data_IF_213980716295
#
_entry.id   IF_213980716295
#
_cell.length_a   1.000
_cell.length_b   1.000
_cell.length_c   1.000
_cell.angle_alpha   90.00
_cell.angle_beta   90.00
_cell.angle_gamma   90.00
#
_symmetry.space_group_name_H-M   'P 1'
#
loop_
_entity.id
_entity.type
_entity.pdbx_description
1 polymer ?
#
# COMPACT_ATOMS: atom_id res chain seq x y z
N UNK A 1 1.87 -25.07 0.06
CA UNK A 1 0.51 -25.21 -0.68
C UNK A 1 0.55 -24.99 -2.53
N UNK A 2 -0.02 -26.57 -2.87
CA UNK A 2 -0.39 -26.52 -4.62
C UNK A 2 -1.21 -26.22 -5.35
N UNK A 3 -1.01 -24.58 -5.20
CA UNK A 3 -2.28 -23.48 -6.02
C UNK A 3 -0.99 -23.62 -7.22
N UNK A 4 -2.07 -23.65 -8.12
CA UNK A 4 -0.86 -23.13 -9.44
C UNK A 4 -1.31 -21.89 -10.06
N UNK A 5 -0.15 -21.67 -10.29
CA UNK A 5 -0.07 -20.39 -11.21
C UNK A 5 -0.87 -19.61 -12.16
N UNK A 6 -1.70 -20.77 -12.58
CA UNK A 6 -2.80 -19.83 -13.13
C UNK A 6 -3.98 -19.92 -12.75
N UNK A 7 -4.20 -20.34 -11.27
CA UNK A 7 -5.49 -19.98 -10.14
C UNK A 7 -6.53 -19.15 -10.74
N UNK A 8 -7.73 -19.20 -10.36
CA UNK A 8 -8.44 -17.84 -10.58
C UNK A 8 -8.92 -17.78 -9.34
N UNK A 9 -8.25 -18.29 -8.25
CA UNK A 9 -8.44 -17.79 -6.64
C UNK A 9 -6.95 -17.25 -6.46
N UNK A 10 -6.92 -15.89 -5.65
CA UNK A 10 -5.50 -15.68 -5.15
C UNK A 10 -5.77 -15.97 -4.03
N UNK A 11 -4.74 -15.74 -3.38
CA UNK A 11 -4.37 -15.73 -1.31
C UNK A 11 -3.64 -14.74 -1.63
N UNK A 12 -3.72 -13.70 -0.31
CA UNK A 12 -2.76 -12.89 0.78
C UNK A 12 -3.24 -13.67 1.75
N UNK A 13 -1.67 -13.86 2.71
CA UNK A 13 -1.03 -15.02 3.79
C UNK A 13 -0.28 -13.98 4.36
N UNK A 14 -0.77 -14.12 5.63
CA UNK A 14 0.37 -13.44 7.03
C UNK A 14 0.62 -14.89 7.46
N UNK A 15 2.28 -15.30 7.49
CA UNK A 15 3.13 -15.97 7.85
C UNK A 15 4.52 -15.49 8.51
N UNK A 16 4.94 -16.55 8.99
CA UNK A 16 6.30 -16.55 9.64
C UNK A 16 7.19 -17.20 8.65
N UNK A 17 8.26 -16.80 8.11
CA UNK A 17 9.40 -17.46 7.45
C UNK A 17 11.06 -17.50 7.86
N UNK A 18 10.88 -18.61 8.06
CA UNK A 18 12.65 -18.28 8.56
C UNK A 18 13.51 -18.44 7.68
N UNK A 19 14.78 -18.05 7.65
CA UNK A 19 15.53 -17.61 6.99
C UNK A 19 17.24 -18.04 6.73
N UNK A 20 17.25 -19.62 6.39
CA UNK A 20 17.67 -19.99 6.51
C UNK A 20 19.53 -19.98 6.94
N UNK A 21 20.75 -19.67 7.35
CA UNK A 21 21.81 -19.21 7.69
C UNK A 21 22.49 -19.52 6.30
N UNK A 22 22.13 -20.67 5.73
CA UNK A 22 23.03 -21.34 4.40
C UNK A 22 22.78 -20.38 3.12
N UNK A 23 21.88 -19.51 3.14
CA UNK A 23 21.32 -18.69 2.28
C UNK A 23 21.66 -17.34 2.27
N UNK A 24 22.27 -17.10 3.44
CA UNK A 24 22.93 -15.37 3.80
C UNK A 24 23.81 -15.05 2.59
N UNK A 25 24.86 -15.83 1.86
CA UNK A 25 26.09 -15.76 1.30
C UNK A 25 24.85 -15.36 -0.05
N UNK A 26 24.59 -16.30 -0.49
CA UNK A 26 23.60 -16.33 -2.14
C UNK A 26 22.40 -15.21 -1.64
N UNK A 27 22.29 -15.05 -1.12
CA UNK A 27 20.78 -13.52 -0.89
C UNK A 27 21.60 -12.46 -0.23
N UNK A 28 23.16 -12.39 0.26
CA UNK A 28 23.31 -10.89 0.81
C UNK A 28 22.96 -9.25 -0.32
N UNK A 29 23.44 -9.66 -1.44
CA UNK A 29 22.56 -8.59 -2.64
C UNK A 29 21.08 -8.14 -2.51
N UNK A 30 20.53 -9.39 -2.75
CA UNK A 30 18.57 -9.01 -2.71
C UNK A 30 17.95 -10.38 -1.92
N UNK A 31 18.12 -9.87 -0.36
CA UNK A 31 17.28 -10.14 0.51
C UNK A 31 16.11 -10.83 0.04
N UNK A 32 15.30 -11.60 0.25
CA UNK A 32 13.67 -11.66 0.20
C UNK A 32 12.70 -11.04 1.34
N UNK A 33 11.63 -10.76 0.96
CA UNK A 33 10.37 -10.43 1.96
C UNK A 33 11.39 -9.23 2.86
N UNK A 34 11.86 -7.94 2.24
CA UNK A 34 12.14 -7.02 2.83
C UNK A 34 10.80 -6.29 3.94
N UNK A 35 11.37 -5.59 4.76
CA UNK A 35 10.47 -5.23 6.28
C UNK A 35 10.17 -4.08 6.63
N UNK A 36 9.53 -3.43 6.72
CA UNK A 36 9.64 -1.78 7.02
C UNK A 36 9.62 -2.00 8.92
N UNK A 37 11.14 -1.04 9.38
CA UNK A 37 11.42 -1.05 10.51
C UNK A 37 12.06 -0.41 11.07
N UNK A 38 12.84 -0.13 11.79
CA UNK A 38 13.93 0.73 12.66
C UNK A 38 15.21 0.43 12.56
N UNK A 39 16.18 1.21 11.75
CA UNK A 39 17.40 0.79 11.50
C UNK A 39 18.04 0.97 12.68
N UNK A 40 19.45 0.51 13.31
CA UNK A 40 19.71 0.68 14.75
C UNK A 40 20.40 1.78 14.42
N UNK A 41 20.17 2.25 15.87
CA UNK A 41 20.71 4.08 15.75
C UNK A 41 19.42 4.97 15.45
N UNK A 42 18.54 4.94 14.50
CA UNK A 42 17.57 5.43 13.74
C UNK A 42 16.08 5.65 14.43
N UNK A 43 15.22 6.77 14.30
CA UNK A 43 13.60 6.96 14.82
C UNK A 43 13.23 6.81 13.68
N UNK A 44 13.55 6.76 12.61
CA UNK A 44 12.52 6.42 11.52
C UNK A 44 12.71 5.56 11.37
N UNK A 45 11.18 4.79 10.28
CA UNK A 45 11.00 3.66 9.84
C UNK A 45 12.17 3.29 8.67
N UNK A 46 12.34 2.46 8.01
CA UNK A 46 13.35 2.19 6.15
C UNK A 46 12.19 1.19 5.96
N UNK A 47 12.49 0.23 4.45
CA UNK A 47 12.42 -0.66 3.89
C UNK A 47 13.99 -1.18 4.62
N UNK A 48 13.90 -2.52 4.72
CA UNK A 48 14.82 -3.54 5.55
C UNK A 48 15.12 -4.26 4.68
N UNK A 49 15.63 -4.54 3.87
CA UNK A 49 16.44 -6.19 3.14
C UNK A 49 16.78 -6.99 3.90
N UNK A 50 16.54 -7.54 5.28
CA UNK A 50 17.65 -7.89 6.18
C UNK A 50 17.36 -9.57 5.97
N UNK A 51 18.25 -10.05 6.40
CA UNK A 51 18.41 -11.83 6.35
C UNK A 51 17.65 -12.13 7.69
N UNK A 52 17.38 -11.89 8.38
CA UNK A 52 16.77 -12.47 9.64
C UNK A 52 15.39 -13.34 9.43
N UNK A 53 14.91 -13.98 9.92
CA UNK A 53 13.51 -14.53 10.23
C UNK A 53 12.68 -12.93 10.32
N UNK A 54 11.57 -13.78 9.66
CA UNK A 54 10.30 -12.93 9.19
C UNK A 54 9.03 -13.32 9.64
N UNK A 55 8.59 -12.57 10.78
CA UNK A 55 7.43 -12.73 11.83
C UNK A 55 6.09 -12.14 11.13
N UNK A 56 5.10 -13.41 11.05
CA UNK A 56 3.98 -12.07 10.99
C UNK A 56 4.04 -11.34 9.02
N UNK A 57 4.13 -11.82 8.29
CA UNK A 57 4.81 -11.33 7.03
C UNK A 57 3.50 -11.41 5.95
N UNK A 58 2.95 -10.70 5.88
CA UNK A 58 1.85 -10.17 4.76
C UNK A 58 2.50 -10.35 3.52
N UNK A 59 2.22 -11.39 2.71
CA UNK A 59 2.21 -11.60 0.87
C UNK A 59 1.45 -12.28 0.38
N UNK A 60 1.10 -12.21 -0.87
CA UNK A 60 0.49 -12.79 -2.07
C UNK A 60 1.59 -14.36 -2.02
N UNK A 61 0.72 -15.15 -2.66
CA UNK A 61 0.80 -16.42 -2.61
C UNK A 61 1.44 -16.70 -3.46
N UNK A 62 2.10 -16.21 -4.83
CA UNK A 62 2.95 -16.06 -5.60
C UNK A 62 4.20 -15.80 -5.29
N UNK A 63 4.32 -15.02 -4.25
CA UNK A 63 5.17 -14.43 -4.25
C UNK A 63 5.93 -15.32 -2.88
N UNK A 64 5.38 -15.86 -2.14
CA UNK A 64 5.00 -16.64 -0.77
C UNK A 64 5.84 -17.96 -1.71
N UNK A 65 5.05 -18.71 -3.06
CA UNK A 65 5.82 -19.85 -3.56
C UNK A 65 7.77 -19.36 -3.76
N UNK A 66 7.71 -18.55 -4.67
CA UNK A 66 9.15 -17.86 -4.93
C UNK A 66 10.22 -18.19 -3.79
N UNK A 67 9.52 -17.12 -2.34
CA UNK A 67 10.26 -17.30 -1.85
C UNK A 67 10.91 -18.62 -0.64
N UNK A 68 9.67 -19.77 -0.99
CA UNK A 68 9.94 -21.44 -0.82
C UNK A 68 11.08 -21.99 -1.95
N UNK A 69 10.27 -21.57 -3.06
CA UNK A 69 11.62 -21.81 -3.92
C UNK A 69 13.08 -21.98 -3.98
N UNK A 70 13.09 -20.40 -3.24
CA UNK A 70 14.50 -19.86 -3.20
C UNK A 70 15.12 -20.50 -1.58
N UNK A 71 14.44 -21.36 -0.59
CA UNK A 71 14.95 -21.86 0.27
C UNK A 71 14.32 -21.25 1.53
N UNK A 72 13.52 -20.08 1.56
CA UNK A 72 12.64 -19.84 2.96
C UNK A 72 12.04 -21.03 3.59
N UNK A 73 12.16 -21.04 4.61
CA UNK A 73 10.83 -21.80 5.04
C UNK A 73 9.83 -21.25 5.84
N UNK A 74 8.60 -21.61 5.51
CA UNK A 74 7.42 -21.72 6.08
C UNK A 74 7.28 -22.16 7.34
N UNK A 75 7.33 -21.39 8.95
CA UNK A 75 7.04 -21.97 9.77
C UNK A 75 5.46 -21.71 10.29
N UNK A 76 4.63 -21.00 9.90
CA UNK A 76 3.13 -20.88 10.66
C UNK A 76 2.55 -19.82 9.60
N UNK A 77 1.22 -20.19 9.45
CA UNK A 77 0.14 -19.56 8.79
C UNK A 77 -0.22 -18.54 10.32
N UNK A 78 -0.78 -17.21 10.17
CA UNK A 78 -1.40 -17.06 11.22
C UNK A 78 -3.12 -16.74 10.34
N UNK A 79 -3.24 -15.94 9.47
CA UNK A 79 -4.11 -15.74 8.63
C UNK A 79 -4.58 -15.96 7.00
N UNK A 80 -5.63 -15.95 6.23
CA UNK A 80 -5.55 -16.29 4.72
C UNK A 80 -6.45 -15.65 4.30
N UNK A 81 -6.66 -14.70 3.56
CA UNK A 81 -7.16 -13.93 2.79
C UNK A 81 -7.59 -14.58 1.44
N UNK A 82 -8.86 -15.01 0.55
CA UNK A 82 -9.04 -15.69 -0.41
C UNK A 82 -9.64 -14.69 -0.90
N UNK A 83 -9.31 -14.04 -2.55
CA UNK A 83 -10.10 -13.74 -3.27
C UNK A 83 -9.96 -14.23 -5.10
N UNK A 84 -11.21 -13.72 -5.70
CA UNK A 84 -11.34 -14.48 -7.30
C UNK A 84 -10.60 -13.09 -8.17
N UNK A 85 -9.45 -13.51 -8.91
CA UNK A 85 -9.14 -12.64 -9.81
C UNK A 85 -9.27 -12.30 -11.14
N UNK A 86 -10.54 -12.51 -11.46
CA UNK A 86 -11.51 -12.46 -13.04
C UNK A 86 -12.26 -11.00 -13.12
N UNK A 87 -11.55 -10.24 -13.65
CA UNK A 87 -11.77 -9.14 -14.36
C UNK A 87 -11.36 -8.70 -15.09
N UNK A 88 -10.08 -8.36 -15.02
CA UNK A 88 -9.69 -7.00 -16.05
C UNK A 88 -8.33 -8.12 -16.86
N UNK A 89 -8.05 -9.32 -17.12
CA UNK A 89 -7.63 -10.60 -18.01
C UNK A 89 -8.32 -10.03 -19.22
N UNK A 90 -9.65 -10.38 -19.53
CA UNK A 90 -10.37 -10.41 -20.49
C UNK A 90 -10.46 -8.82 -21.18
N UNK A 91 -10.55 -7.79 -21.12
CA UNK A 91 -10.41 -6.82 -21.34
C UNK A 91 -9.25 -6.15 -21.94
N UNK A 92 -8.23 -6.61 -21.10
CA UNK A 92 -6.70 -6.32 -22.03
C UNK A 92 -6.47 -7.03 -22.96
N UNK A 93 -6.45 -8.52 -23.54
CA UNK A 93 -6.94 -8.70 -24.77
C UNK A 93 -7.08 -8.21 -25.97
N UNK A 94 -8.43 -7.07 -25.58
CA UNK A 94 -9.02 -6.92 -26.49
C UNK A 94 -8.76 -5.05 -27.25
N UNK A 95 -7.78 -4.94 -26.74
CA UNK A 95 -7.49 -3.32 -27.22
C UNK A 95 -6.31 -3.72 -27.98
N UNK A 96 -6.33 -3.17 -29.59
CA UNK A 96 -5.60 -3.31 -30.73
C UNK A 96 -4.80 -2.20 -31.27
N UNK A 97 -5.30 -0.62 -30.56
CA UNK A 97 -4.48 0.75 -31.12
C UNK A 97 -3.49 1.08 -30.33
N UNK A 98 -3.18 2.26 -31.20
CA UNK A 98 -1.87 3.17 -30.50
C UNK A 98 -1.91 3.88 -29.12
N UNK A 99 -3.17 3.62 -28.59
CA UNK A 99 -3.28 4.38 -27.10
C UNK A 99 -2.48 3.19 -25.89
N UNK A 100 -1.78 2.91 -26.28
CA UNK A 100 -0.81 1.93 -25.33
C UNK A 100 -0.29 2.42 -24.10
N UNK A 101 0.23 4.43 -24.49
CA UNK A 101 0.67 5.39 -23.53
C UNK A 101 -0.14 5.94 -22.27
N UNK A 102 -1.63 5.71 -23.05
CA UNK A 102 -2.25 6.20 -22.38
C UNK A 102 -2.76 5.37 -21.46
N UNK A 103 -2.95 3.61 -22.00
CA UNK A 103 -3.70 2.74 -20.84
C UNK A 103 -2.35 2.15 -20.14
N UNK A 104 -0.94 3.00 -20.09
CA UNK A 104 0.09 2.70 -19.12
C UNK A 104 0.11 3.66 -18.07
N UNK A 105 -0.21 4.84 -18.53
CA UNK A 105 -0.75 6.03 -17.70
C UNK A 105 -2.07 5.62 -16.68
N UNK A 106 -2.69 5.35 -17.21
CA UNK A 106 -4.21 4.86 -16.53
C UNK A 106 -4.03 3.13 -15.98
N UNK A 107 -3.16 2.60 -16.19
CA UNK A 107 -2.82 1.17 -15.29
C UNK A 107 -1.93 1.87 -13.87
N UNK A 108 -1.13 2.83 -14.25
CA UNK A 108 0.00 3.34 -13.08
C UNK A 108 -1.07 4.69 -12.43
N UNK A 109 -2.20 5.16 -12.79
CA UNK A 109 -3.07 6.17 -12.11
C UNK A 109 -4.05 4.78 -11.54
N UNK A 110 -4.78 4.00 -11.64
CA UNK A 110 -5.17 3.23 -11.13
C UNK A 110 -4.60 2.29 -10.10
N UNK A 111 -3.47 2.29 -10.06
CA UNK A 111 -2.47 1.85 -9.33
C UNK A 111 -2.29 2.37 -8.13
N UNK A 112 -2.32 3.92 -8.27
CA UNK A 112 -1.45 4.89 -7.10
C UNK A 112 -2.92 5.09 -6.63
N UNK A 113 -4.49 5.23 -7.45
CA UNK A 113 -5.40 5.43 -6.77
C UNK A 113 -5.83 4.40 -5.43
N UNK A 114 -5.31 2.90 -6.07
CA UNK A 114 -5.94 2.13 -5.61
C UNK A 114 -5.02 1.85 -4.16
N UNK A 115 -3.79 2.54 -3.61
CA UNK A 115 -2.93 2.45 -2.53
C UNK A 115 -2.83 3.75 -1.72
N UNK A 116 -4.12 4.78 -2.11
CA UNK A 116 -4.81 5.95 -1.84
C UNK A 116 -4.17 5.79 -0.21
N UNK A 117 -3.82 6.75 0.41
CA UNK A 117 -4.41 6.65 2.14
C UNK A 117 -5.04 7.50 2.48
N UNK A 118 -6.45 7.42 2.24
CA UNK A 118 -7.80 7.95 2.84
C UNK A 118 -7.41 8.32 3.71
N UNK A 119 -6.63 8.57 5.07
CA UNK A 119 -6.81 8.73 6.87
C UNK A 119 -6.17 10.21 6.76
N UNK A 120 -5.10 10.31 5.13
CA UNK A 120 -3.91 11.64 5.00
C UNK A 120 -5.11 12.85 4.67
N UNK A 121 -6.66 12.50 4.03
CA UNK A 121 -7.33 13.72 2.85
C UNK A 121 -7.70 14.60 4.55
N UNK A 122 -7.70 15.91 4.45
CA UNK A 122 -8.01 17.19 5.14
C UNK A 122 -9.05 17.90 4.44
N UNK A 123 -9.87 18.40 5.03
CA UNK A 123 -11.20 18.94 4.28
C UNK A 123 -10.39 20.36 4.47
N UNK A 124 -10.55 21.50 3.37
CA UNK A 124 -10.04 22.42 3.54
C UNK A 124 -11.14 23.24 3.33
N UNK A 125 -11.24 24.72 4.01
CA UNK A 125 -12.26 25.57 3.89
C UNK A 125 -11.90 27.13 3.58
N UNK A 126 -11.87 27.49 2.90
CA UNK A 126 -11.47 29.28 2.25
C UNK A 126 -12.61 30.19 3.07
N UNK A 127 -12.24 30.98 4.12
CA UNK A 127 -12.73 31.52 4.72
C UNK A 127 -12.37 33.17 4.35
N UNK A 128 -13.34 34.02 4.76
CA UNK A 128 -13.04 35.68 4.21
C UNK A 128 -13.15 36.53 5.19
N UNK A 129 -14.16 35.84 6.30
CA UNK A 129 -14.10 36.89 7.12
C UNK A 129 -13.99 36.02 8.56
N UNK A 130 -13.69 36.62 9.78
CA UNK A 130 -13.31 36.22 11.10
C UNK A 130 -14.63 36.00 11.97
N UNK A 131 -15.58 36.57 11.70
CA UNK A 131 -16.84 36.41 12.58
C UNK A 131 -17.61 35.83 12.38
N UNK A 132 -18.82 35.45 12.73
CA UNK A 132 -20.06 35.02 12.03
C UNK A 132 -20.28 33.51 12.42
N UNK A 133 -21.24 32.35 12.24
CA UNK A 133 -21.39 30.99 12.28
C UNK A 133 -19.98 30.37 11.03
N UNK A 134 -20.15 30.51 10.07
CA UNK A 134 -19.17 30.51 8.77
C UNK A 134 -17.78 30.93 9.19
N UNK A 135 -17.26 31.96 9.91
CA UNK A 135 -16.51 32.37 9.79
C UNK A 135 -15.12 31.92 10.71
N UNK A 136 -13.81 32.48 10.09
CA UNK A 136 -12.97 31.68 10.72
C UNK A 136 -12.90 31.49 12.18
N UNK A 137 -13.12 31.52 12.96
CA UNK A 137 -13.67 31.38 14.29
C UNK A 137 -13.98 30.39 14.72
N UNK A 138 -15.07 30.33 13.98
CA UNK A 138 -16.13 29.09 14.33
C UNK A 138 -15.26 27.98 13.67
N UNK A 139 -14.05 27.83 12.35
CA UNK A 139 -13.61 27.05 11.76
C UNK A 139 -12.95 26.40 12.99
N UNK A 140 -11.67 27.29 13.58
CA UNK A 140 -10.53 26.99 14.18
C UNK A 140 -11.48 26.65 16.24
N UNK A 141 -12.84 26.81 16.21
CA UNK A 141 -12.80 26.25 17.42
C UNK A 141 -13.61 24.89 17.19
N UNK A 142 -13.84 24.09 15.91
CA UNK A 142 -14.21 22.46 15.54
C UNK A 142 -12.88 22.07 16.33
N UNK A 143 -13.47 20.73 17.11
CA UNK A 143 -12.84 19.51 17.64
C UNK A 143 -11.64 18.91 16.70
N UNK A 144 -11.97 19.53 15.12
CA UNK A 144 -11.26 18.51 14.52
C UNK A 144 -10.25 19.54 13.54
N UNK A 145 -10.10 20.75 13.87
CA UNK A 145 -8.92 21.69 13.49
C UNK A 145 -7.35 21.09 13.36
N UNK A 146 -7.24 21.23 12.12
CA UNK A 146 -5.80 21.02 12.61
C UNK A 146 -4.45 22.32 12.04
N UNK A 147 -5.00 22.96 11.36
CA UNK A 147 -4.47 24.28 10.82
C UNK A 147 -4.87 25.13 10.25
N UNK A 148 -4.28 26.52 10.17
CA UNK A 148 -4.86 27.56 9.40
C UNK A 148 -3.39 28.24 8.74
N UNK A 149 -4.05 28.87 7.51
CA UNK A 149 -3.19 29.18 6.53
C UNK A 149 -3.57 30.44 5.98
N UNK A 150 -2.98 31.83 6.40
CA UNK A 150 -3.86 33.38 5.77
C UNK A 150 -2.95 33.64 4.88
N UNK A 151 -3.85 33.51 3.73
CA UNK A 151 -3.13 33.98 2.56
C UNK A 151 -3.28 35.66 2.29
N UNK A 152 -4.35 36.22 2.46
CA UNK A 152 -4.21 37.83 2.71
C UNK A 152 -4.99 37.92 3.77
N UNK A 153 -5.44 39.55 4.05
CA UNK A 153 -6.25 40.20 5.30
C UNK A 153 -7.87 39.49 5.06
N UNK A 154 -8.47 39.30 3.98
CA UNK A 154 -9.77 38.52 3.81
C UNK A 154 -9.74 37.16 3.16
N UNK A 155 -8.27 36.43 3.14
CA UNK A 155 -8.39 35.22 2.98
C UNK A 155 -7.88 34.14 3.65
N UNK A 156 -8.64 33.05 4.65
CA UNK A 156 -8.00 32.18 5.53
C UNK A 156 -8.20 31.21 4.70
N UNK A 157 -7.22 29.99 4.75
CA UNK A 157 -7.44 28.32 4.52
C UNK A 157 -7.40 27.99 6.11
N UNK A 158 -8.40 26.67 7.03
CA UNK A 158 -8.38 26.51 7.30
C UNK A 158 -8.36 25.01 6.93
N UNK A 159 -7.84 24.13 7.31
CA UNK A 159 -7.62 22.52 7.68
C UNK A 159 -8.56 22.04 8.86
N UNK A 160 -9.22 20.93 8.10
CA UNK A 160 -9.74 20.28 9.16
C UNK A 160 -9.72 18.93 8.81
N UNK A 161 -9.15 18.00 9.77
CA UNK A 161 -9.66 16.47 9.86
C UNK A 161 -10.98 15.62 9.53
N UNK A 162 -10.65 14.67 9.01
CA UNK A 162 -11.89 14.42 9.01
C UNK A 162 -12.16 13.29 10.12
N UNK A 163 -13.62 13.67 10.47
CA UNK A 163 -13.75 12.62 11.83
C UNK A 163 -14.47 10.99 11.52
N UNK A 164 -15.18 11.02 10.59
CA UNK A 164 -14.67 9.66 9.84
C UNK A 164 -14.40 9.48 8.54
N UNK A 165 -13.42 8.41 8.52
CA UNK A 165 -12.66 7.89 7.15
C UNK A 165 -13.25 6.73 6.85
N UNK A 166 -13.96 6.63 5.13
CA UNK A 166 -14.45 5.60 5.03
C UNK A 166 -13.16 4.58 4.38
N UNK A 167 -13.01 3.53 4.52
CA UNK A 167 -11.93 3.19 3.89
C UNK A 167 -12.59 2.36 2.59
N UNK A 168 -12.41 2.96 1.38
CA UNK A 168 -13.35 2.79 0.08
C UNK A 168 -11.99 2.25 -0.92
N UNK A 169 -10.51 2.83 -0.75
CA UNK A 169 -9.95 1.88 -1.82
C UNK A 169 -9.62 -0.12 -1.67
N UNK A 170 -9.30 -0.02 -2.67
CA UNK A 170 -8.82 -1.74 -2.75
C UNK A 170 -7.63 -1.76 -2.08
N UNK A 171 -7.05 -1.46 -1.50
CA UNK A 171 -5.27 -1.50 -1.30
C UNK A 171 -4.87 -2.78 -1.58
N UNK A 172 -5.49 -4.10 -1.09
CA UNK A 172 -5.10 -5.44 -1.30
C UNK A 172 -4.84 -5.89 -2.78
N UNK A 173 -5.57 -5.09 -3.99
CA UNK A 173 -4.99 -4.99 -5.22
C UNK A 173 -3.39 -4.10 -5.15
N UNK A 174 -3.32 -3.09 -4.79
CA UNK A 174 -2.06 -2.38 -5.31
C UNK A 174 -1.02 -3.23 -4.56
N UNK A 175 -1.32 -3.86 -3.44
CA UNK A 175 -0.03 -4.72 -2.60
C UNK A 175 -0.14 -5.97 -3.57
N UNK A 176 -1.00 -6.71 -3.81
CA UNK A 176 -1.01 -8.03 -5.34
C UNK A 176 0.10 -7.35 -6.19
N UNK A 177 -0.45 -6.68 -6.65
CA UNK A 177 0.36 -5.98 -7.96
C UNK A 177 1.92 -5.41 -7.66
N UNK A 178 2.02 -4.95 -6.60
CA UNK A 178 3.56 -4.94 -6.27
C UNK A 178 4.22 -6.29 -6.05
N UNK A 179 3.58 -7.62 -5.34
CA UNK A 179 3.75 -8.17 -5.18
C UNK A 179 4.51 -9.27 -6.74
N UNK A 180 3.24 -8.88 -7.43
CA UNK A 180 3.42 -9.88 -8.83
C UNK A 180 5.09 -9.33 -9.60
N UNK A 181 5.25 -8.26 -9.25
CA UNK A 181 5.90 -7.02 -10.14
C UNK A 181 7.43 -7.96 -9.65
N UNK A 182 7.44 -8.25 -8.21
CA UNK A 182 8.42 -8.68 -7.74
C UNK A 182 8.80 -10.18 -8.04
N UNK A 183 7.94 -10.63 -8.36
CA UNK A 183 8.53 -11.99 -8.85
C UNK A 183 9.15 -11.87 -10.87
N UNK A 184 8.89 -11.18 -11.23
CA UNK A 184 9.43 -10.91 -13.01
C UNK A 184 10.94 -10.08 -12.65
N UNK A 185 11.07 -9.95 -11.54
CA UNK A 185 12.56 -9.26 -11.55
C UNK A 185 13.44 -10.73 -11.17
#
# INVERSE_FOLDING_TARGET
MSVTSKSLIGYILEVDLAYPQGLHDSHADLPLCPTRDKPPGKRSDKLLATLYDKHRYVTYYRNLQQCVRHGLRMTKIHRILRFVVLLNTRLRTRARNEFKNLYKLMNNAVFGKTMENVRNHVDVRLVTQWDGRYGAEAMISKPNFHSRNIFSENLVAVELRKLSVELDKPIYVGMCILDISKIRL
#
